data_IF_685456069946
#
_entry.id   IF_685456069946
#
_cell.length_a   1.000
_cell.length_b   1.000
_cell.length_c   1.000
_cell.angle_alpha   90.00
_cell.angle_beta   90.00
_cell.angle_gamma   90.00
#
_symmetry.space_group_name_H-M   'P 1'
#
loop_
_entity.id
_entity.type
_entity.pdbx_description
1 polymer ?
#
# COMPACT_ATOMS: atom_id res chain seq x y z
N UNK A 1 -6.63 3.70 18.43
CA UNK A 1 -6.93 3.75 16.65
C UNK A 1 -8.66 4.46 17.20
N UNK A 2 -8.37 5.57 16.71
CA UNK A 2 -10.30 6.64 16.49
C UNK A 2 -10.57 5.43 15.46
N UNK A 3 -12.45 5.36 15.41
CA UNK A 3 -13.07 5.05 14.65
C UNK A 3 -12.83 5.65 13.63
N UNK A 4 -12.52 6.50 13.13
CA UNK A 4 -12.48 7.41 11.75
C UNK A 4 -11.44 6.62 11.51
N UNK A 5 -9.92 6.79 11.91
CA UNK A 5 -8.68 5.94 11.17
C UNK A 5 -9.00 4.42 11.31
N UNK A 6 -9.93 3.71 12.10
CA UNK A 6 -9.82 1.98 11.68
C UNK A 6 -10.99 2.04 10.11
N UNK A 7 -11.75 2.99 10.23
CA UNK A 7 -12.56 3.15 8.77
C UNK A 7 -12.07 3.56 7.66
N UNK A 8 -11.18 4.24 7.73
CA UNK A 8 -10.27 4.57 6.95
C UNK A 8 -9.33 3.25 6.41
N UNK A 9 -8.19 2.81 7.60
CA UNK A 9 -7.63 1.44 6.97
C UNK A 9 -8.28 0.61 6.22
N UNK A 10 -9.78 0.13 7.10
CA UNK A 10 -10.61 -0.83 6.34
C UNK A 10 -11.46 -0.43 4.94
N UNK A 11 -11.29 0.72 4.33
CA UNK A 11 -11.43 1.02 3.37
C UNK A 11 -10.53 0.79 2.17
N UNK A 12 -8.86 1.42 2.74
CA UNK A 12 -8.20 1.26 1.82
C UNK A 12 -8.04 -0.25 1.31
N UNK A 13 -7.99 -1.30 2.73
CA UNK A 13 -7.30 -2.47 2.68
C UNK A 13 -8.75 -2.78 1.31
N UNK A 14 -10.06 -2.21 1.42
CA UNK A 14 -11.05 -2.72 0.61
C UNK A 14 -10.19 -2.42 -0.81
N UNK A 15 -10.36 -1.46 -0.95
CA UNK A 15 -10.35 -0.98 -2.49
C UNK A 15 -9.07 -1.73 -3.28
N UNK A 16 -7.64 -1.36 -2.38
CA UNK A 16 -6.11 -2.25 -2.44
C UNK A 16 -6.49 -3.75 -2.97
N UNK A 17 -7.71 -4.20 -2.58
CA UNK A 17 -8.03 -5.64 -2.66
C UNK A 17 -8.78 -5.39 -4.02
N UNK A 18 -9.80 -5.02 -3.97
CA UNK A 18 -10.89 -5.18 -5.31
C UNK A 18 -9.90 -4.43 -6.56
N UNK A 19 -9.78 -3.15 -6.64
CA UNK A 19 -8.89 -2.97 -7.90
C UNK A 19 -7.25 -3.58 -7.97
N UNK A 20 -6.71 -3.88 -6.81
CA UNK A 20 -5.66 -4.30 -7.33
C UNK A 20 -5.64 -5.68 -7.71
N UNK A 21 -6.82 -6.67 -7.46
CA UNK A 21 -7.19 -7.89 -7.78
C UNK A 21 -7.60 -7.83 -9.23
N UNK A 22 -8.08 -6.80 -10.10
CA UNK A 22 -8.69 -6.68 -11.35
C UNK A 22 -7.50 -6.11 -12.27
N UNK A 23 -6.53 -5.26 -11.77
CA UNK A 23 -5.33 -5.30 -12.67
C UNK A 23 -4.50 -6.92 -13.00
N UNK A 24 -4.20 -7.15 -11.49
CA UNK A 24 -3.61 -8.42 -11.56
C UNK A 24 -4.26 -9.60 -12.75
N UNK A 25 -5.59 -9.35 -12.31
CA UNK A 25 -6.25 -10.32 -13.49
C UNK A 25 -5.81 -10.18 -14.61
N UNK A 26 -5.74 -8.67 -14.97
CA UNK A 26 -5.32 -8.25 -16.15
C UNK A 26 -3.82 -8.82 -16.55
N UNK A 27 -2.95 -8.22 -15.95
CA UNK A 27 -1.89 -8.88 -15.60
C UNK A 27 -1.81 -10.79 -16.19
N UNK A 28 -2.70 -11.38 -15.12
CA UNK A 28 -2.24 -12.97 -15.39
C UNK A 28 -2.85 -13.52 -16.97
N UNK A 29 -3.24 -12.99 -17.07
CA UNK A 29 -3.58 -13.28 -19.18
C UNK A 29 -2.30 -12.96 -19.91
N UNK A 30 -1.21 -12.38 -19.89
CA UNK A 30 0.17 -11.88 -20.64
C UNK A 30 1.15 -12.74 -19.68
N UNK A 31 0.83 -12.44 -18.50
CA UNK A 31 1.94 -12.89 -17.49
C UNK A 31 1.92 -13.28 -16.02
N UNK A 32 1.36 -14.50 -15.94
CA UNK A 32 0.55 -14.91 -14.71
C UNK A 32 2.11 -14.82 -13.38
N UNK A 33 3.25 -15.40 -13.56
CA UNK A 33 4.34 -14.20 -13.03
C UNK A 33 4.51 -13.33 -12.51
N UNK A 34 4.13 -12.51 -13.61
CA UNK A 34 4.43 -11.01 -13.60
C UNK A 34 3.29 -10.22 -12.38
N UNK A 35 1.66 -10.96 -12.70
CA UNK A 35 0.37 -10.80 -11.79
C UNK A 35 1.01 -11.18 -10.18
N UNK A 36 1.56 -12.43 -10.08
CA UNK A 36 1.61 -12.59 -8.57
C UNK A 36 2.59 -11.58 -7.87
N UNK A 37 4.08 -10.67 -8.49
CA UNK A 37 5.01 -10.17 -8.39
C UNK A 37 4.06 -8.45 -8.32
N UNK A 38 3.20 -8.42 -9.14
CA UNK A 38 2.22 -6.56 -8.98
C UNK A 38 1.65 -6.98 -7.63
N UNK A 39 0.74 -7.92 -7.46
CA UNK A 39 0.30 -8.45 -6.10
C UNK A 39 1.45 -8.00 -4.55
N UNK A 40 2.14 -8.48 -4.87
CA UNK A 40 3.09 -8.85 -3.89
C UNK A 40 3.64 -6.70 -3.72
N UNK A 41 3.68 -5.80 -4.90
CA UNK A 41 3.95 -4.81 -4.71
C UNK A 41 2.78 -4.00 -4.06
N UNK A 42 1.60 -4.60 -4.17
CA UNK A 42 0.22 -3.63 -3.85
C UNK A 42 0.28 -4.52 -2.01
N UNK A 43 0.50 -5.67 -1.68
CA UNK A 43 0.71 -5.85 -0.29
C UNK A 43 1.57 -4.98 0.83
N UNK A 44 2.80 -4.85 -0.35
CA UNK A 44 4.00 -3.85 0.56
C UNK A 44 3.26 -2.67 0.45
N UNK A 45 2.80 -2.62 -0.36
CA UNK A 45 2.28 -0.63 -0.13
C UNK A 45 1.70 -0.61 1.11
N UNK A 46 0.41 -1.86 1.11
CA UNK A 46 -0.68 -2.09 1.79
C UNK A 46 -0.22 -1.86 3.62
N UNK A 47 0.81 -2.83 3.68
CA UNK A 47 1.14 -2.91 4.60
C UNK A 47 1.56 -1.76 5.15
N UNK A 48 2.69 -1.20 4.04
CA UNK A 48 3.15 0.15 4.51
C UNK A 48 2.14 1.07 5.45
N UNK A 49 1.11 1.57 4.44
CA UNK A 49 -0.32 1.77 4.79
C UNK A 49 -0.55 1.85 6.41
N UNK A 50 -0.73 0.69 5.92
CA UNK A 50 -1.57 -0.16 7.50
C UNK A 50 -0.56 0.57 8.99
N UNK A 51 0.86 0.28 8.57
CA UNK A 51 1.77 0.65 10.30
C UNK A 51 1.58 1.73 10.30
N UNK A 52 1.72 2.94 9.00
CA UNK A 52 2.03 4.65 8.91
C UNK A 52 0.58 4.77 9.83
N UNK A 53 -0.40 4.36 9.48
CA UNK A 53 -1.71 4.79 10.27
C UNK A 53 -1.67 4.21 11.42
N UNK A 54 -1.67 3.34 11.73
CA UNK A 54 -1.36 2.72 13.31
C UNK A 54 -0.13 3.63 14.24
N UNK A 55 0.93 3.89 13.64
CA UNK A 55 2.17 4.56 14.44
C UNK A 55 1.68 6.48 14.12
N UNK A 56 0.58 6.70 13.32
CA UNK A 56 0.42 8.06 13.29
C UNK A 56 -0.82 8.33 14.25
N UNK A 57 -1.86 7.50 14.40
CA UNK A 57 -3.09 7.47 15.46
C UNK A 57 -2.35 7.52 16.79
N UNK A 58 -1.46 6.19 16.77
CA UNK A 58 -0.57 6.69 18.30
C UNK A 58 0.10 8.00 18.95
N UNK A 59 0.48 8.47 17.72
CA UNK A 59 1.45 9.79 17.61
C UNK A 59 0.72 10.66 17.96
N UNK A 60 -0.43 11.34 17.31
CA UNK A 60 -1.28 12.08 17.82
C UNK A 60 -1.97 11.91 18.78
N UNK A 61 -2.36 10.93 19.88
CA UNK A 61 -2.75 10.56 21.08
C UNK A 61 -1.67 10.58 21.67
N UNK A 62 -0.60 10.60 21.36
CA UNK A 62 0.27 10.93 22.66
C UNK A 62 0.96 12.08 22.94
N UNK A 63 0.56 13.68 21.67
CA UNK A 63 1.55 14.67 22.34
C UNK A 63 2.99 14.59 22.21
N UNK A 64 3.84 13.75 21.70
CA UNK A 64 5.57 13.91 21.89
C UNK A 64 5.76 13.64 20.52
N UNK A 65 6.56 14.54 19.43
CA UNK A 65 7.17 14.18 18.39
C UNK A 65 8.05 13.05 18.63
N UNK A 66 7.39 11.81 17.88
CA UNK A 66 8.02 10.09 18.06
C UNK A 66 9.15 10.07 17.36
N UNK A 67 10.19 10.00 18.08
CA UNK A 67 11.63 9.23 17.37
C UNK A 67 11.07 7.81 16.51
N UNK A 68 10.42 7.34 17.01
CA UNK A 68 9.40 5.77 16.34
C UNK A 68 9.30 6.12 14.76
N UNK A 69 8.43 7.45 14.68
CA UNK A 69 8.00 7.69 13.35
C UNK A 69 8.94 7.94 12.55
N UNK A 70 9.99 8.52 12.93
CA UNK A 70 11.14 8.86 11.77
C UNK A 70 12.00 7.27 11.56
N UNK A 71 11.82 6.82 12.64
CA UNK A 71 12.58 4.98 12.19
C UNK A 71 11.97 4.04 11.66
N UNK A 72 10.20 4.53 11.80
CA UNK A 72 9.68 3.47 10.84
C UNK A 72 9.69 3.99 9.51
N UNK A 73 10.10 5.07 9.44
CA UNK A 73 10.23 5.75 7.56
C UNK A 73 11.40 4.76 7.55
N UNK A 74 12.39 5.00 8.30
CA UNK A 74 13.53 4.27 7.44
C UNK A 74 13.41 2.86 7.00
N UNK A 75 12.94 2.25 7.99
CA UNK A 75 12.51 1.03 8.11
C UNK A 75 11.51 0.53 6.94
N UNK A 76 10.61 1.36 6.21
CA UNK A 76 9.47 1.43 5.48
C UNK A 76 10.25 1.41 4.52
N UNK A 77 11.24 2.27 4.23
CA UNK A 77 11.92 2.74 2.50
C UNK A 77 12.94 1.76 2.54
N UNK A 78 13.31 0.97 3.55
CA UNK A 78 14.13 -0.26 3.51
C UNK A 78 13.79 -1.19 2.93
N UNK A 79 12.43 -1.54 3.32
CA UNK A 79 11.52 -3.16 3.49
C UNK A 79 10.97 -2.63 2.05
N UNK A 80 10.86 -1.52 1.27
CA UNK A 80 10.45 -1.48 -0.61
C UNK A 80 11.69 -1.96 -1.51
N UNK A 81 13.01 -1.26 -0.54
CA UNK A 81 14.22 -1.51 -1.46
C UNK A 81 14.40 -2.54 -1.26
N UNK A 82 14.60 -3.72 -0.32
CA UNK A 82 15.00 -4.99 0.36
C UNK A 82 14.34 -6.00 -1.09
N UNK A 83 13.16 -5.65 -0.90
CA UNK A 83 12.19 -5.96 -2.01
C UNK A 83 12.74 -6.31 -3.44
N UNK A 84 12.13 -4.57 -4.14
CA UNK A 84 12.82 -4.35 -4.98
C UNK A 84 14.15 -4.97 -5.30
N UNK A 85 15.44 -5.42 -4.31
CA UNK A 85 16.56 -5.77 -4.53
C UNK A 85 16.80 -7.62 -4.95
N UNK A 86 15.61 -7.77 -4.62
CA UNK A 86 15.07 -9.64 -5.18
C UNK A 86 14.71 -9.61 -6.59
N UNK A 87 13.97 -8.39 -7.38
CA UNK A 87 13.85 -8.55 -8.34
C UNK A 87 14.81 -7.62 -9.64
N UNK A 88 15.70 -7.30 -8.88
CA UNK A 88 17.14 -6.38 -9.48
C UNK A 88 17.43 -6.82 -10.72
N UNK A 89 17.51 -8.17 -10.90
CA UNK A 89 18.27 -9.19 -12.20
C UNK A 89 17.03 -8.94 -12.98
N UNK A 90 16.27 -8.59 -13.12
CA UNK A 90 14.76 -9.20 -13.82
C UNK A 90 14.11 -8.05 -13.88
N UNK A 91 14.57 -6.49 -15.12
CA UNK A 91 14.18 -5.31 -15.30
C UNK A 91 12.52 -5.27 -15.21
N UNK A 92 11.98 -6.42 -15.83
CA UNK A 92 10.29 -6.41 -16.09
C UNK A 92 9.83 -7.21 -15.35
N UNK A 93 10.10 -8.05 -13.99
CA UNK A 93 9.65 -8.26 -12.62
C UNK A 93 9.89 -6.85 -11.74
N UNK A 94 11.35 -6.66 -11.83
CA UNK A 94 10.67 -5.17 -10.79
C UNK A 94 10.27 -4.30 -11.13
N UNK A 95 9.99 -3.53 -12.43
CA UNK A 95 8.86 -2.59 -12.76
C UNK A 95 7.25 -3.21 -12.52
N UNK A 96 7.23 -4.44 -12.48
CA UNK A 96 5.80 -5.04 -12.13
C UNK A 96 5.55 -5.24 -10.59
N UNK A 97 6.88 -5.22 -9.73
CA UNK A 97 6.72 -4.96 -8.28
C UNK A 97 6.53 -3.67 -7.73
N UNK A 98 7.53 -2.85 -9.14
CA UNK A 98 7.38 -1.14 -8.55
C UNK A 98 6.01 -0.58 -8.97
N UNK A 99 5.50 -0.84 -10.45
CA UNK A 99 3.79 -0.67 -10.58
C UNK A 99 3.34 -0.90 -9.80
N UNK A 100 3.03 -2.36 -9.30
CA UNK A 100 2.02 -2.66 -8.27
C UNK A 100 1.91 -1.89 -7.13
N UNK A 101 3.43 -1.74 -5.85
CA UNK A 101 3.22 -0.85 -4.98
C UNK A 101 2.89 0.72 -5.28
N UNK A 102 3.16 1.26 -6.75
CA UNK A 102 2.76 2.37 -7.13
C UNK A 102 1.65 2.90 -7.57
N UNK A 103 0.60 1.73 -7.45
CA UNK A 103 -1.03 1.45 -7.99
C UNK A 103 -1.61 1.89 -6.56
N UNK A 104 -1.02 1.57 -5.85
CA UNK A 104 -1.48 1.97 -4.69
C UNK A 104 -2.20 3.58 -4.53
N UNK A 105 -1.52 4.63 -4.53
CA UNK A 105 -1.87 5.94 -4.25
C UNK A 105 -2.83 6.10 -5.16
N UNK A 106 -2.65 5.80 -6.35
CA UNK A 106 -4.18 6.32 -7.13
C UNK A 106 -5.35 5.57 -6.73
N UNK A 107 -5.27 4.10 -6.31
CA UNK A 107 -6.49 3.37 -5.81
C UNK A 107 -7.03 3.91 -4.50
N UNK A 108 -6.10 4.67 -3.55
CA UNK A 108 -6.12 5.43 -2.33
C UNK A 108 -7.34 6.57 -2.75
N UNK A 109 -6.63 7.49 -3.73
CA UNK A 109 -7.35 8.37 -4.14
C UNK A 109 -8.79 8.40 -4.23
N UNK A 110 -9.16 7.22 -5.32
CA UNK A 110 -10.31 7.43 -5.93
C UNK A 110 -11.12 6.40 -5.07
N UNK A 111 -10.96 5.97 -4.00
CA UNK A 111 -11.55 5.26 -2.77
C UNK A 111 -11.70 6.13 -1.68
N UNK A 112 -11.63 7.33 -1.51
CA UNK A 112 -11.75 8.09 -0.83
C UNK A 112 -12.40 9.31 -1.52
N UNK A 113 -12.22 9.50 -2.86
CA UNK A 113 -13.31 10.59 -3.64
C UNK A 113 -14.60 9.93 -3.71
N UNK A 114 -14.76 8.73 -4.11
CA UNK A 114 -15.81 7.48 -3.96
C UNK A 114 -16.28 7.44 -2.34
N UNK A 115 -16.01 7.69 -1.16
CA UNK A 115 -15.87 7.65 0.03
C UNK A 115 -16.96 8.53 0.34
N UNK A 116 -16.75 9.52 -0.27
CA UNK A 116 -17.31 10.97 0.47
C UNK A 116 -18.42 11.08 -0.61
N UNK A 117 -18.77 10.80 -1.79
CA UNK A 117 -19.97 10.97 -2.65
C UNK A 117 -21.01 10.01 -1.92
N UNK A 118 -20.63 9.27 -0.99
CA UNK A 118 -21.69 7.70 -0.50
C UNK A 118 -22.41 8.35 0.89
N UNK A 119 -22.03 9.77 1.29
CA UNK A 119 -22.53 10.40 2.78
C UNK A 119 -23.69 11.45 2.39
N UNK A 120 -24.48 11.10 1.06
CA UNK A 120 -25.30 11.83 0.89
C UNK A 120 -26.40 10.90 0.52
#
# INVERSE_FOLDING_TARGET
MTIEMKALLKLVIKEDILFGSIIALIIFFINPKGALIFLLGIIIAMLNFVIRGIILDKSLNAGKGNVFSVVSTFIRISTVIIIALIFANNKYHLLLYLAGFITHFPIIIFGWIKSQKGSD
#
